data_IF_329273334765
#
_entry.id   IF_329273334765
#
_cell.length_a   1.000
_cell.length_b   1.000
_cell.length_c   1.000
_cell.angle_alpha   90.00
_cell.angle_beta   90.00
_cell.angle_gamma   90.00
#
_symmetry.space_group_name_H-M   'P 1'
#
loop_
_entity.id
_entity.type
_entity.pdbx_description
1 polymer ?
#
# COMPACT_ATOMS: atom_id res chain seq x y z
N UNK A 1 -9.91 -20.95 -16.98
CA UNK A 1 -10.05 -19.81 -17.12
C UNK A 1 -9.00 -19.38 -15.61
N UNK A 2 -8.50 -18.25 -15.50
CA UNK A 2 -8.12 -17.41 -14.61
C UNK A 2 -8.69 -16.61 -14.26
N UNK A 3 -9.52 -16.09 -13.22
CA UNK A 3 -10.20 -14.88 -12.98
C UNK A 3 -9.27 -13.95 -12.22
N UNK A 4 -8.69 -12.36 -12.67
CA UNK A 4 -8.02 -11.94 -11.79
C UNK A 4 -9.13 -11.65 -10.99
N UNK A 5 -8.69 -11.20 -9.68
CA UNK A 5 -10.28 -10.41 -8.90
C UNK A 5 -9.17 -9.53 -7.85
N UNK A 6 -9.90 -8.23 -7.27
CA UNK A 6 -9.45 -7.53 -6.38
C UNK A 6 -9.80 -7.70 -4.81
N UNK A 7 -8.80 -8.24 -3.90
CA UNK A 7 -9.20 -8.99 -2.70
C UNK A 7 -9.53 -7.52 -1.72
N UNK A 8 -8.84 -6.62 -2.37
CA UNK A 8 -8.73 -5.51 -0.90
C UNK A 8 -7.84 -3.95 -1.57
N UNK A 9 -7.99 -3.01 -1.64
CA UNK A 9 -7.84 -1.43 -1.70
C UNK A 9 -7.69 -0.65 -0.65
N UNK A 10 -6.33 0.04 -0.23
CA UNK A 10 -5.55 0.69 0.63
C UNK A 10 -5.39 1.56 -0.01
N UNK A 11 -5.22 2.77 0.90
CA UNK A 11 -4.22 3.95 0.35
C UNK A 11 -3.78 4.88 1.57
N UNK A 12 -2.49 6.05 1.39
CA UNK A 12 -2.45 6.70 2.45
C UNK A 12 -3.40 7.89 2.53
N UNK A 13 -3.21 8.58 3.53
CA UNK A 13 -3.77 9.64 3.69
C UNK A 13 -3.73 10.58 2.40
N UNK A 14 -4.09 11.50 2.02
CA UNK A 14 -3.92 13.13 1.18
C UNK A 14 -3.37 14.31 1.64
N UNK A 15 -2.13 14.31 1.72
CA UNK A 15 -1.91 15.44 2.13
C UNK A 15 -1.47 16.77 1.24
N UNK A 16 -1.19 17.74 1.31
CA UNK A 16 -0.97 18.96 0.49
C UNK A 16 0.90 18.75 0.64
N UNK A 17 1.28 19.17 -1.14
CA UNK A 17 2.17 19.46 -1.24
C UNK A 17 2.90 20.63 -0.99
N UNK A 18 4.25 20.24 -0.07
CA UNK A 18 5.10 21.28 0.70
C UNK A 18 4.37 21.87 1.98
N UNK A 19 3.08 21.50 2.17
CA UNK A 19 2.42 22.28 3.49
C UNK A 19 1.72 20.88 3.89
N UNK A 20 1.81 19.83 3.94
CA UNK A 20 1.10 18.11 4.39
C UNK A 20 2.23 17.52 5.48
N UNK A 21 1.57 17.13 5.97
CA UNK A 21 2.05 16.13 7.44
C UNK A 21 3.02 15.58 6.68
N UNK A 22 2.85 14.95 5.50
CA UNK A 22 3.88 13.63 4.84
C UNK A 22 5.10 14.22 4.22
N UNK A 23 5.24 15.87 4.18
CA UNK A 23 6.47 16.25 3.87
C UNK A 23 7.89 15.60 4.55
N UNK A 24 7.93 15.11 5.45
CA UNK A 24 8.85 14.70 6.20
C UNK A 24 8.63 13.36 6.70
N UNK A 25 7.89 12.43 5.98
CA UNK A 25 8.01 10.73 6.16
C UNK A 25 8.26 10.23 5.10
N UNK A 26 9.19 9.56 5.08
CA UNK A 26 9.90 8.59 3.90
C UNK A 26 8.72 7.84 3.14
N UNK A 27 8.99 7.72 1.83
CA UNK A 27 8.02 6.84 1.04
C UNK A 27 8.18 5.68 1.17
N UNK A 28 9.21 5.24 2.09
CA UNK A 28 9.04 3.43 2.35
C UNK A 28 8.30 3.20 3.90
N UNK A 29 8.42 4.22 4.47
CA UNK A 29 7.17 4.42 5.69
C UNK A 29 5.78 4.47 5.75
N UNK A 30 4.79 5.38 4.37
CA UNK A 30 4.20 5.15 3.68
C UNK A 30 3.83 4.11 2.99
N UNK A 31 4.76 3.19 2.41
CA UNK A 31 4.25 2.15 2.25
C UNK A 31 4.14 0.77 3.10
N UNK A 32 4.96 1.12 4.54
CA UNK A 32 5.05 -0.02 5.61
C UNK A 32 3.67 0.44 5.87
N UNK A 33 3.18 1.48 5.97
CA UNK A 33 1.60 1.56 6.43
C UNK A 33 0.43 1.23 6.07
N UNK A 34 0.69 1.20 4.69
CA UNK A 34 -0.33 0.51 3.79
C UNK A 34 0.08 -1.13 3.82
N UNK A 35 0.92 -1.81 3.66
CA UNK A 35 1.15 -3.45 3.90
C UNK A 35 0.61 -3.30 5.47
N UNK A 36 0.81 -2.97 6.70
CA UNK A 36 0.33 -3.45 7.55
C UNK A 36 -1.43 -3.31 7.71
N UNK A 37 -1.64 -1.79 7.36
CA UNK A 37 -3.33 -1.83 7.81
C UNK A 37 -3.92 -3.04 6.61
N UNK A 38 -3.24 -3.47 5.03
CA UNK A 38 -3.81 -4.51 4.84
C UNK A 38 -4.18 -5.65 5.16
N UNK A 39 -2.68 -6.57 5.83
CA UNK A 39 -3.01 -7.56 6.83
C UNK A 39 -3.77 -7.42 7.94
N UNK A 40 -3.50 -6.54 8.91
CA UNK A 40 -4.26 -5.87 10.01
C UNK A 40 -6.10 -6.53 9.43
N UNK A 41 -6.53 -6.02 7.77
CA UNK A 41 -7.75 -6.20 7.74
C UNK A 41 -8.43 -7.55 7.09
N UNK A 42 -7.24 -8.59 6.62
CA UNK A 42 -7.13 -9.86 6.33
C UNK A 42 -6.68 -10.72 6.92
N UNK A 43 -6.57 -11.25 8.36
CA UNK A 43 -5.99 -12.04 9.52
C UNK A 43 -5.78 -13.27 8.43
N UNK A 44 -6.59 -13.82 7.29
CA UNK A 44 -6.68 -15.06 6.65
C UNK A 44 -5.62 -15.35 5.11
N UNK A 45 -5.25 -13.96 4.86
CA UNK A 45 -4.14 -13.79 3.91
C UNK A 45 -2.98 -14.26 4.56
N UNK A 46 -2.44 -15.47 4.16
CA UNK A 46 -0.89 -15.79 4.22
C UNK A 46 0.01 -14.98 3.38
N UNK A 47 0.63 -14.77 4.56
CA UNK A 47 1.65 -13.77 3.57
C UNK A 47 2.76 -14.54 2.27
N UNK A 48 3.05 -15.73 2.63
CA UNK A 48 3.22 -16.94 1.54
C UNK A 48 2.26 -16.69 0.43
N UNK A 49 1.42 -16.59 0.47
CA UNK A 49 0.89 -16.45 -0.93
C UNK A 49 0.73 -14.99 -2.01
N UNK A 50 1.76 -14.42 -1.09
CA UNK A 50 1.80 -12.81 -2.10
C UNK A 50 3.18 -13.36 -3.43
N UNK A 51 3.15 -14.20 -3.86
CA UNK A 51 3.89 -14.27 -5.10
C UNK A 51 4.68 -13.28 -5.66
N UNK A 52 4.08 -12.07 -5.74
CA UNK A 52 4.78 -11.09 -6.73
C UNK A 52 4.22 -9.67 -5.87
N UNK A 53 5.19 -8.48 -5.86
CA UNK A 53 5.05 -7.33 -5.26
C UNK A 53 5.16 -6.47 -6.02
N UNK A 54 4.45 -5.79 -6.41
CA UNK A 54 4.86 -4.31 -7.30
C UNK A 54 4.65 -3.06 -7.22
N UNK A 55 5.98 -2.47 -7.00
CA UNK A 55 5.80 -0.55 -6.21
C UNK A 55 6.30 0.16 -7.77
N UNK A 56 5.48 0.88 -8.18
CA UNK A 56 5.38 2.10 -9.09
C UNK A 56 5.71 3.43 -8.50
N UNK A 57 6.04 3.73 -8.63
CA UNK A 57 6.77 5.67 -8.86
C UNK A 57 6.25 6.24 -10.01
N UNK A 58 5.46 6.95 -10.27
CA UNK A 58 4.77 7.88 -11.30
C UNK A 58 5.63 8.89 -11.07
N UNK A 59 7.03 9.15 -12.09
CA UNK A 59 7.52 10.76 -11.94
C UNK A 59 6.19 11.42 -12.53
N UNK A 60 5.74 12.85 -12.25
CA UNK A 60 4.91 13.87 -12.83
C UNK A 60 6.17 14.53 -13.95
#
# INVERSE_FOLDING_TARGET
>A
MKTAVIVDSVRTGLAKSFRGGFNMTRPDEMLAHIINATLERNPNLPPKGCRRYHNGVRKS
#
